data_IF_363395940990
#
_entry.id   IF_363395940990
#
_cell.length_a   1.000
_cell.length_b   1.000
_cell.length_c   1.000
_cell.angle_alpha   90.00
_cell.angle_beta   90.00
_cell.angle_gamma   90.00
#
_symmetry.space_group_name_H-M   'P 1'
#
loop_
_entity.id
_entity.type
_entity.pdbx_description
1 polymer ?
#
# COMPACT_ATOMS: atom_id res chain seq x y z
N UNK A 1 3.55 -16.40 39.65
CA UNK A 1 2.76 -15.42 38.62
C UNK A 1 3.65 -15.04 37.76
N UNK A 2 4.13 -15.48 36.41
CA UNK A 2 4.93 -14.68 35.57
C UNK A 2 3.94 -14.05 34.81
N UNK A 3 3.68 -12.55 34.88
CA UNK A 3 3.05 -11.23 34.04
C UNK A 3 3.63 -12.12 33.01
N UNK A 4 2.69 -12.61 31.72
CA UNK A 4 3.29 -12.51 30.33
C UNK A 4 2.86 -10.91 29.58
N UNK A 5 3.91 -9.97 29.53
CA UNK A 5 3.61 -8.89 29.07
C UNK A 5 3.71 -9.18 27.89
N UNK A 6 1.91 -9.30 27.75
CA UNK A 6 1.32 -8.80 26.29
C UNK A 6 2.12 -8.61 25.32
N UNK A 7 3.14 -8.36 24.00
CA UNK A 7 3.50 -7.72 23.18
C UNK A 7 2.44 -6.65 22.87
N UNK A 8 3.00 -5.39 23.17
CA UNK A 8 2.27 -4.25 22.42
C UNK A 8 2.24 -4.60 20.86
N UNK A 9 1.01 -5.43 21.09
CA UNK A 9 0.77 -5.85 19.41
C UNK A 9 0.53 -4.05 18.53
N UNK A 10 1.43 -4.22 17.26
CA UNK A 10 0.16 -3.52 16.24
C UNK A 10 -0.30 -3.15 16.33
N UNK A 11 -1.54 -2.22 15.22
CA UNK A 11 -2.69 -2.28 14.81
C UNK A 11 -3.77 -2.18 15.63
N UNK A 12 -3.75 -1.96 16.54
CA UNK A 12 -5.09 -1.66 17.47
C UNK A 12 -6.14 -0.66 17.05
N UNK A 13 -6.00 -0.63 15.99
CA UNK A 13 -6.88 0.29 15.42
C UNK A 13 -7.03 0.32 14.69
N UNK A 14 -6.87 -1.04 14.15
CA UNK A 14 -7.71 -1.97 12.58
C UNK A 14 -8.86 -2.66 13.06
N UNK A 15 -9.54 -2.95 12.34
CA UNK A 15 -10.85 -3.70 12.69
C UNK A 15 -10.56 -5.17 12.90
N UNK A 16 -9.49 -5.77 12.17
CA UNK A 16 -8.88 -7.30 12.68
C UNK A 16 -8.36 -7.75 13.76
N UNK A 17 -9.25 -8.39 14.18
CA UNK A 17 -8.93 -8.84 16.31
C UNK A 17 -7.11 -8.92 15.85
N UNK A 18 -6.51 -8.80 16.80
CA UNK A 18 -4.86 -9.13 17.28
C UNK A 18 -5.28 -10.43 17.41
N UNK A 19 -4.57 -11.39 17.41
CA UNK A 19 -3.77 -12.89 17.50
C UNK A 19 -2.99 -13.33 17.67
N UNK A 20 -2.91 -14.06 19.04
CA UNK A 20 -1.20 -14.62 19.35
C UNK A 20 -1.32 -15.52 18.33
N UNK A 21 -0.52 -15.41 17.60
CA UNK A 21 0.05 -16.60 16.64
C UNK A 21 1.00 -15.58 15.33
N UNK A 22 1.36 -16.62 14.71
CA UNK A 22 2.18 -16.30 13.65
C UNK A 22 1.61 -15.26 12.58
N UNK A 23 0.84 -14.67 12.45
CA UNK A 23 0.44 -13.60 11.88
C UNK A 23 -0.79 -13.25 12.91
N UNK A 24 -0.08 -11.67 13.51
CA UNK A 24 -1.13 -11.11 14.41
C UNK A 24 -3.07 -10.54 13.72
N UNK A 25 -2.87 -9.83 12.79
CA UNK A 25 -3.61 -10.05 11.83
C UNK A 25 -3.87 -11.06 10.12
N UNK A 26 -3.97 -11.94 10.58
CA UNK A 26 -3.90 -12.68 8.73
C UNK A 26 -4.33 -11.96 8.23
N UNK A 27 -5.62 -11.59 8.01
CA UNK A 27 -5.87 -11.32 6.21
C UNK A 27 -5.36 -9.49 6.26
N UNK A 28 -4.88 -8.99 7.19
CA UNK A 28 -4.31 -7.75 6.82
C UNK A 28 -3.08 -8.09 6.02
N UNK A 29 -1.92 -8.56 6.73
CA UNK A 29 -1.01 -9.36 6.38
C UNK A 29 -0.90 -10.26 5.24
N UNK A 30 -1.89 -11.02 4.91
CA UNK A 30 -2.09 -11.96 3.27
C UNK A 30 -2.95 -10.85 2.22
N UNK A 31 -3.56 -9.71 2.26
CA UNK A 31 -3.90 -8.63 1.66
C UNK A 31 -3.08 -7.32 1.10
N UNK A 32 -1.64 -7.54 2.33
CA UNK A 32 -0.78 -6.50 2.07
C UNK A 32 0.27 -6.50 0.81
N UNK A 33 0.24 -8.22 0.63
CA UNK A 33 1.04 -8.49 -0.74
C UNK A 33 0.48 -8.34 -1.96
N UNK A 34 -0.83 -7.63 -2.04
CA UNK A 34 -1.33 -6.81 -3.14
C UNK A 34 -0.33 -6.03 -3.72
N UNK A 35 0.51 -4.90 -2.87
CA UNK A 35 1.48 -3.92 -2.84
C UNK A 35 2.91 -4.48 -3.64
N UNK A 36 2.99 -5.68 -2.76
CA UNK A 36 4.49 -6.72 -3.44
C UNK A 36 3.80 -6.90 -5.27
N UNK A 37 2.64 -7.40 -5.00
CA UNK A 37 2.57 -7.83 -6.93
C UNK A 37 2.21 -6.39 -7.40
N UNK A 38 1.85 -5.64 -6.96
CA UNK A 38 1.66 -4.25 -7.78
C UNK A 38 3.06 -3.74 -7.82
N UNK A 39 4.08 -3.79 -6.87
CA UNK A 39 4.96 -3.24 -6.68
C UNK A 39 6.22 -4.22 -8.29
N UNK A 40 6.14 -5.57 -8.22
CA UNK A 40 6.96 -5.98 -9.12
C UNK A 40 6.24 -5.91 -10.45
N UNK A 41 5.10 -6.00 -11.03
CA UNK A 41 4.46 -5.66 -11.78
C UNK A 41 5.14 -3.98 -12.47
N UNK A 42 5.15 -3.18 -11.84
CA UNK A 42 5.48 -1.73 -12.30
C UNK A 42 6.93 -2.14 -12.15
N UNK A 43 7.53 -2.72 -11.76
CA UNK A 43 9.29 -2.54 -11.95
C UNK A 43 9.47 -3.59 -12.79
N UNK A 44 9.10 -4.65 -13.52
CA UNK A 44 8.90 -5.20 -14.61
C UNK A 44 8.87 -4.22 -15.45
N UNK A 45 7.95 -3.29 -15.30
CA UNK A 45 7.60 -2.40 -16.44
C UNK A 45 8.00 -1.06 -16.54
N UNK A 46 8.20 -0.64 -15.51
CA UNK A 46 9.67 0.40 -15.57
C UNK A 46 11.06 0.22 -16.33
N UNK A 47 11.42 -1.05 -15.82
CA UNK A 47 12.83 -1.44 -16.36
C UNK A 47 12.68 -1.88 -18.21
N UNK A 48 11.77 -2.13 -18.37
CA UNK A 48 11.66 -2.35 -20.20
C UNK A 48 10.90 -1.00 -20.49
N UNK A 49 10.76 0.12 -19.86
CA UNK A 49 10.64 1.20 -20.46
C UNK A 49 11.53 2.42 -20.06
N UNK A 50 12.70 1.90 -19.49
CA UNK A 50 13.46 3.07 -18.83
C UNK A 50 13.04 4.16 -17.90
N UNK A 51 12.32 3.88 -17.33
CA UNK A 51 11.33 4.51 -16.65
C UNK A 51 11.34 4.78 -15.31
N UNK A 52 12.73 5.39 -14.63
CA UNK A 52 13.17 5.45 -13.49
C UNK A 52 12.20 5.99 -12.12
N UNK A 53 11.24 7.31 -12.30
CA UNK A 53 10.64 7.33 -11.39
C UNK A 53 9.40 6.16 -10.99
N UNK A 54 8.80 5.57 -12.18
CA UNK A 54 7.98 4.49 -12.16
C UNK A 54 8.68 3.17 -11.24
N UNK A 55 9.65 2.91 -11.67
CA UNK A 55 10.35 2.16 -10.79
C UNK A 55 10.78 2.11 -9.60
N UNK A 56 11.54 3.55 -9.29
CA UNK A 56 11.56 4.27 -7.93
C UNK A 56 9.69 4.14 -7.05
N UNK A 57 8.69 3.82 -7.88
CA UNK A 57 7.48 3.70 -7.22
C UNK A 57 7.09 2.49 -7.02
N UNK A 58 7.38 1.62 -7.93
CA UNK A 58 7.45 0.09 -7.75
C UNK A 58 8.73 -0.52 -6.44
N UNK A 59 10.01 0.19 -6.56
CA UNK A 59 10.67 -0.35 -5.46
C UNK A 59 9.71 0.18 -3.71
N UNK A 60 8.92 1.36 -3.99
CA UNK A 60 8.62 1.79 -2.44
C UNK A 60 7.14 0.81 -2.60
N UNK A 61 6.57 0.25 -3.46
CA UNK A 61 5.09 -0.70 -3.16
C UNK A 61 5.66 -1.91 -2.80
N UNK A 62 6.82 -2.78 -3.23
CA UNK A 62 7.45 -3.43 -2.74
C UNK A 62 7.58 -3.55 -1.02
N UNK A 63 8.24 -2.19 -0.47
CA UNK A 63 8.78 -2.19 0.83
C UNK A 63 7.42 -1.73 1.25
N UNK A 64 6.63 -1.44 0.88
CA UNK A 64 4.99 -0.94 1.63
C UNK A 64 4.60 -2.01 2.06
N UNK A 65 4.50 -3.41 0.71
CA UNK A 65 4.25 -4.59 1.17
C UNK A 65 4.72 -4.91 2.06
N UNK A 66 5.94 -5.34 1.76
CA UNK A 66 6.94 -6.29 2.86
C UNK A 66 6.45 -5.78 4.37
N UNK A 67 7.02 -4.31 4.65
CA UNK A 67 6.78 -3.56 5.60
C UNK A 67 5.39 -4.22 6.55
N UNK A 68 4.14 -3.65 5.70
CA UNK A 68 2.76 -4.29 6.35
C UNK A 68 2.15 -5.38 6.69
N UNK A 69 3.21 -6.45 5.75
CA UNK A 69 3.39 -7.96 5.96
C UNK A 69 3.62 -8.01 7.37
N UNK A 70 4.79 -7.86 7.93
CA UNK A 70 5.37 -7.49 9.18
C UNK A 70 5.05 -7.03 10.19
N UNK A 71 4.15 -5.60 9.68
CA UNK A 71 3.27 -4.65 10.50
C UNK A 71 1.96 -5.91 11.56
N UNK A 72 1.36 -5.90 10.17
CA UNK A 72 0.04 -7.06 10.44
C UNK A 72 0.06 -8.44 10.78
N UNK A 73 1.35 -9.17 10.72
CA UNK A 73 2.39 -10.70 10.77
C UNK A 73 3.03 -10.66 12.24
N UNK A 74 4.05 -11.08 11.93
CA UNK A 74 4.51 -10.92 13.07
C UNK A 74 5.18 -10.14 13.84
N UNK A 75 4.99 -8.52 13.84
CA UNK A 75 5.17 -7.63 14.84
C UNK A 75 6.76 -7.64 15.32
N UNK A 76 7.86 -7.48 14.58
CA UNK A 76 9.24 -7.07 15.10
C UNK A 76 9.01 -5.82 15.86
N UNK A 77 10.14 -5.59 16.61
CA UNK A 77 10.00 -4.18 16.74
C UNK A 77 10.47 -3.11 15.72
N UNK A 78 10.89 -3.45 14.98
CA UNK A 78 11.35 -2.82 13.49
C UNK A 78 9.84 -2.60 12.56
N UNK A 79 9.05 -3.49 12.68
CA UNK A 79 7.94 -3.11 11.99
C UNK A 79 6.50 -2.28 11.59
N UNK A 80 6.83 -1.47 12.73
CA UNK A 80 6.37 0.01 12.85
C UNK A 80 7.43 0.77 11.53
N UNK A 81 8.19 0.81 11.62
CA UNK A 81 9.60 1.88 10.95
C UNK A 81 9.16 1.25 9.29
N UNK A 82 9.22 -0.12 8.91
CA UNK A 82 9.49 -0.71 7.66
C UNK A 82 8.34 -0.53 7.27
N UNK A 83 6.97 -0.59 8.29
CA UNK A 83 5.85 -0.03 7.22
C UNK A 83 5.55 1.34 7.08
N UNK A 84 5.94 2.81 7.84
CA UNK A 84 5.57 3.49 7.82
C UNK A 84 7.17 4.54 6.54
N UNK A 85 8.25 4.32 6.40
CA UNK A 85 8.99 5.09 5.86
C UNK A 85 8.65 4.31 4.66
N UNK A 86 8.57 3.41 3.53
CA UNK A 86 8.15 3.16 2.50
C UNK A 86 6.99 4.02 1.87
N UNK A 87 5.65 4.01 2.96
CA UNK A 87 4.65 4.88 2.51
C UNK A 87 5.01 6.73 2.84
N UNK A 88 5.62 7.25 3.16
CA UNK A 88 6.45 8.64 3.26
C UNK A 88 7.18 8.84 2.13
N UNK A 89 8.14 7.50 1.13
CA UNK A 89 9.13 7.66 0.13
C UNK A 89 7.59 7.88 -0.85
N UNK A 90 6.91 6.69 -1.00
CA UNK A 90 5.85 6.89 -2.09
C UNK A 90 5.17 7.68 -2.27
N UNK A 91 4.45 8.67 -0.94
CA UNK A 91 4.02 9.54 -0.77
C UNK A 91 4.65 10.73 -1.82
N UNK A 92 6.24 11.11 -1.44
CA UNK A 92 6.78 11.95 -2.19
C UNK A 92 7.29 11.84 -3.69
N UNK A 93 7.35 10.09 -4.14
CA UNK A 93 7.48 10.07 -5.50
C UNK A 93 6.40 10.19 -6.35
N UNK A 94 5.25 9.74 -5.69
CA UNK A 94 3.70 10.46 -6.51
C UNK A 94 3.46 11.49 -6.71
N UNK A 95 4.00 12.61 -5.83
CA UNK A 95 3.72 14.12 -5.32
C UNK A 95 4.73 14.50 -6.74
N UNK A 96 6.26 14.04 -6.76
CA UNK A 96 6.62 14.31 -8.34
C UNK A 96 6.33 13.60 -9.08
N UNK A 97 5.56 12.80 -9.62
CA UNK A 97 4.82 12.26 -10.78
C UNK A 97 3.86 12.92 -10.96
N UNK A 98 2.95 13.51 -9.95
CA UNK A 98 1.73 14.27 -10.63
C UNK A 98 2.49 15.69 -10.92
N UNK A 99 3.26 16.30 -10.56
CA UNK A 99 3.64 17.33 -10.50
C UNK A 99 4.47 17.40 -11.98
N UNK A 100 5.00 16.34 -12.33
CA UNK A 100 5.72 16.24 -13.72
C UNK A 100 4.23 16.10 -14.21
N UNK A 101 3.52 15.21 -14.45
CA UNK A 101 1.96 15.10 -15.11
C UNK A 101 1.50 16.19 -15.39
N UNK A 102 1.70 16.85 -14.62
CA UNK A 102 0.41 18.19 -14.37
C UNK A 102 1.40 19.17 -15.08
N UNK A 103 2.53 18.94 -15.22
CA UNK A 103 3.33 19.80 -16.08
C UNK A 103 3.50 19.85 -17.54
N UNK A 104 3.52 18.27 -17.71
CA UNK A 104 2.87 17.94 -19.42
C UNK A 104 1.41 17.60 -19.89
N UNK A 105 0.84 18.46 -19.18
CA UNK A 105 -1.10 18.07 -19.40
C UNK A 105 -1.13 17.01 -19.22
N UNK A 106 -0.59 15.86 -18.83
CA UNK A 106 -1.41 14.86 -18.50
C UNK A 106 -2.51 14.30 -17.26
N UNK A 107 -2.72 15.19 -16.57
CA UNK A 107 -3.45 15.12 -15.68
C UNK A 107 -4.43 13.84 -15.38
N UNK A 108 -5.26 13.98 -17.00
CA UNK A 108 -6.37 13.01 -16.84
C UNK A 108 -6.03 11.68 -17.05
N UNK A 109 -4.43 11.13 -17.02
CA UNK A 109 -4.18 9.92 -16.55
C UNK A 109 -4.22 9.47 -15.11
N UNK A 110 -4.26 10.04 -14.63
CA UNK A 110 -4.57 10.10 -12.66
C UNK A 110 -6.16 9.97 -12.50
N UNK A 111 -6.60 10.50 -13.35
CA UNK A 111 -8.24 10.20 -12.64
C UNK A 111 -8.54 8.70 -11.81
N UNK A 112 -8.35 7.36 -12.88
CA UNK A 112 -8.66 6.51 -12.40
C UNK A 112 -7.96 6.44 -11.48
N UNK A 113 -6.58 5.91 -10.62
CA UNK A 113 -5.82 5.83 -9.87
C UNK A 113 -6.83 6.95 -8.54
N UNK A 114 -6.89 8.35 -8.95
CA UNK A 114 -7.39 8.90 -7.60
C UNK A 114 -8.75 8.35 -7.22
N UNK A 115 -9.81 7.71 -8.00
CA UNK A 115 -10.61 7.15 -7.78
C UNK A 115 -10.78 6.15 -7.18
N UNK A 116 -10.14 5.07 -7.77
CA UNK A 116 -9.31 3.66 -7.00
C UNK A 116 -9.20 4.17 -5.73
N UNK A 117 -7.77 5.37 -5.32
CA UNK A 117 -7.56 5.46 -3.98
C UNK A 117 -8.49 6.30 -2.86
N UNK A 118 -9.66 7.19 -3.25
CA UNK A 118 -10.44 7.71 -2.85
C UNK A 118 -11.67 6.58 -2.27
N UNK A 119 -11.87 5.17 -3.39
CA UNK A 119 -12.72 3.95 -2.73
C UNK A 119 -11.81 3.26 -1.75
N UNK A 120 -10.60 3.40 -1.57
CA UNK A 120 -9.53 2.71 -0.58
C UNK A 120 -9.80 3.85 0.21
N UNK A 121 -9.73 4.66 0.73
CA UNK A 121 -9.97 5.75 1.52
C UNK A 121 -10.76 5.26 2.27
N UNK A 122 -12.22 5.28 1.29
CA UNK A 122 -13.72 4.95 1.97
C UNK A 122 -13.46 3.36 2.98
N UNK A 123 -12.64 2.26 2.28
CA UNK A 123 -12.35 1.54 2.87
C UNK A 123 -11.72 1.58 4.44
N UNK A 124 -10.20 1.92 4.19
CA UNK A 124 -9.69 2.30 5.21
C UNK A 124 -10.49 2.64 6.38
N UNK A 125 -11.68 3.83 5.97
CA UNK A 125 -12.38 4.27 7.12
C UNK A 125 -13.42 3.28 7.98
N UNK A 126 -14.28 2.65 6.87
CA UNK A 126 -14.85 1.78 7.34
C UNK A 126 -14.49 0.49 8.02
N UNK A 127 -13.05 0.31 7.63
CA UNK A 127 -11.88 -1.35 8.35
C UNK A 127 -11.44 -0.34 9.93
N UNK A 128 -11.49 0.63 10.76
CA UNK A 128 -11.38 1.22 11.83
C UNK A 128 -11.94 0.84 13.09
N UNK A 129 -11.22 0.18 13.69
CA UNK A 129 -11.86 -0.28 15.10
C UNK A 129 -13.06 0.77 15.54
N UNK A 130 -12.89 1.71 15.54
CA UNK A 130 -14.39 2.35 15.83
C UNK A 130 -15.44 2.66 15.00
N UNK A 131 -15.58 2.31 13.93
CA UNK A 131 -16.37 2.15 13.16
C UNK A 131 -17.77 1.26 13.50
N UNK A 132 -19.26 1.41 12.95
CA UNK A 132 -20.40 0.33 12.97
C UNK A 132 -20.33 -0.57 11.99
N UNK A 133 -19.56 -0.90 10.95
CA UNK A 133 -19.13 -1.83 10.28
C UNK A 133 -18.10 -2.83 10.46
N UNK A 134 -17.31 -2.47 11.46
CA UNK A 134 -15.98 -3.39 11.97
C UNK A 134 -16.69 -4.58 12.87
N UNK A 135 -16.03 -5.79 12.04
CA UNK A 135 -16.29 -7.43 12.36
C UNK A 135 -15.04 -7.61 12.68
N UNK A 136 -14.78 -7.84 13.90
CA UNK A 136 -13.26 -8.24 14.26
C UNK A 136 -12.76 -10.04 13.28
N UNK A 137 -13.71 -10.92 13.57
CA UNK A 137 -13.34 -11.83 13.39
C UNK A 137 -13.95 -12.19 11.67
N UNK A 138 -14.52 -11.25 11.31
CA UNK A 138 -14.69 -11.47 9.79
C UNK A 138 -13.35 -11.88 8.50
N UNK A 139 -13.64 -12.74 8.05
CA UNK A 139 -12.38 -12.98 6.89
C UNK A 139 -12.92 -11.67 5.78
N UNK A 140 -14.21 -10.78 5.41
CA UNK A 140 -14.13 -9.86 4.60
C UNK A 140 -13.73 -8.90 5.93
N UNK A 141 -12.82 -8.19 5.45
CA UNK A 141 -12.13 -7.29 5.87
C UNK A 141 -11.90 -5.69 5.14
N UNK A 142 -12.60 -4.57 5.92
CA UNK A 142 -12.61 -3.54 4.94
C UNK A 142 -11.11 -3.02 4.88
N UNK A 143 -10.32 -2.91 5.84
CA UNK A 143 -9.01 -1.97 5.89
C UNK A 143 -8.15 -3.45 4.80
N UNK A 144 -8.51 -5.09 4.23
CA UNK A 144 -8.02 -5.32 3.32
C UNK A 144 -8.34 -5.39 2.13
N UNK A 145 -9.60 -4.56 1.86
CA UNK A 145 -10.82 -3.81 0.59
C UNK A 145 -9.29 -2.45 0.35
N UNK A 146 -8.83 -1.39 1.27
CA UNK A 146 -8.03 -0.56 1.27
C UNK A 146 -6.72 -1.02 0.93
N UNK A 147 -5.69 -2.24 1.10
CA UNK A 147 -4.49 -2.25 0.59
C UNK A 147 -4.77 -3.08 -0.80
N UNK A 148 -5.94 -3.64 -1.21
CA UNK A 148 -6.19 -3.88 -2.90
C UNK A 148 -6.02 -2.77 -3.58
N UNK A 149 -7.04 -2.20 -2.91
CA UNK A 149 -7.53 -0.89 -3.77
C UNK A 149 -6.55 0.05 -4.55
N UNK A 150 -5.59 0.65 -2.74
CA UNK A 150 -4.80 1.46 -2.53
C UNK A 150 -3.51 1.08 -3.69
N UNK A 151 -2.98 -0.50 -3.70
CA UNK A 151 -2.42 -0.91 -4.32
C UNK A 151 -2.51 -0.90 -5.57
N UNK A 152 -3.86 -1.24 -6.51
CA UNK A 152 -3.90 -0.96 -7.83
C UNK A 152 -3.80 0.70 -7.98
N UNK A 153 -4.42 1.58 -7.41
CA UNK A 153 -4.17 3.26 -7.68
C UNK A 153 -2.77 3.36 -7.71
N UNK A 154 -1.82 3.04 -6.72
CA UNK A 154 -0.68 3.50 -6.95
C UNK A 154 0.03 2.70 -7.82
N UNK A 155 -0.04 1.77 -8.28
CA UNK A 155 0.30 0.64 -9.33
C UNK A 155 0.20 1.61 -10.80
N UNK A 156 -1.47 2.21 -10.78
CA UNK A 156 -1.89 2.61 -12.09
C UNK A 156 -1.03 3.98 -12.30
N UNK A 157 -1.20 4.83 -10.96
CA UNK A 157 -0.47 6.27 -10.96
C UNK A 157 1.41 5.73 -11.17
N UNK A 158 1.94 5.01 -10.37
CA UNK A 158 3.03 4.62 -11.47
C UNK A 158 3.44 4.29 -12.48
N UNK A 159 2.56 3.30 -13.34
CA UNK A 159 2.17 3.30 -14.82
C UNK A 159 2.50 4.98 -15.00
N UNK A 160 1.02 5.35 -15.24
CA UNK A 160 0.87 6.58 -16.03
C UNK A 160 2.14 7.62 -15.89
N UNK A 161 3.16 7.31 -14.72
CA UNK A 161 4.68 8.20 -14.80
C UNK A 161 5.51 7.98 -16.14
N UNK A 162 5.09 6.41 -16.50
CA UNK A 162 5.87 6.20 -17.09
C UNK A 162 6.19 7.16 -18.90
N UNK A 163 5.10 7.63 -18.91
CA UNK A 163 5.02 8.32 -20.08
C UNK A 163 4.74 7.63 -21.88
N UNK A 164 4.26 8.41 -22.49
CA UNK A 164 3.78 7.38 -23.70
C UNK A 164 4.94 6.80 -24.47
N UNK A 165 4.77 5.70 -25.21
CA UNK A 165 6.26 4.99 -25.98
C UNK A 165 6.74 5.40 -26.55
N UNK A 166 6.10 6.48 -27.17
CA UNK A 166 6.82 7.73 -27.92
C UNK A 166 7.97 8.45 -27.62
N UNK A 167 7.55 8.44 -26.63
CA UNK A 167 8.69 9.28 -25.29
C UNK A 167 9.83 9.23 -25.07
N UNK A 168 10.18 7.58 -24.90
CA UNK A 168 11.00 6.93 -24.65
C UNK A 168 11.85 5.92 -25.55
N UNK A 169 11.57 6.49 -27.05
CA UNK A 169 12.52 6.21 -28.19
C UNK A 169 13.64 7.16 -28.33
N UNK A 170 13.56 8.47 -27.94
CA UNK A 170 14.59 9.48 -28.38
C UNK A 170 15.37 9.89 -27.13
#
# INVERSE_FOLDING_TARGET
>A
MQVLTAAAGFGHTDCERIADAALAQPVLAVTSLAYVAAGLAVLTCAVRARAPLAGAAGVALVGIGAGSFAYHGSQPPWAESAHNWPIVAAGAIYAAGLARSARRQRWSTWAVPAGLFVLGLAAYAAGRSGSSLCRPESLWQYHGAWHVLSAAAAGLAALAMRGPAREQRG
#
